data_IF_726195217286
#
_entry.id   IF_726195217286
#
_cell.length_a   1.000
_cell.length_b   1.000
_cell.length_c   1.000
_cell.angle_alpha   90.00
_cell.angle_beta   90.00
_cell.angle_gamma   90.00
#
_symmetry.space_group_name_H-M   'P 1'
#
loop_
_entity.id
_entity.type
_entity.pdbx_description
1 polymer ?
#
# COMPACT_ATOMS: atom_id res chain seq x y z
N UNK A 1 -9.80 20.10 12.29
CA UNK A 1 -9.77 19.09 12.33
C UNK A 1 -8.13 18.77 11.70
N UNK A 2 -7.69 17.54 12.38
CA UNK A 2 -6.34 16.66 11.80
C UNK A 2 -6.45 15.93 10.61
N UNK A 3 -5.91 16.26 9.37
CA UNK A 3 -6.56 15.17 8.40
C UNK A 3 -5.95 14.28 8.86
N UNK A 4 -6.85 12.84 8.03
CA UNK A 4 -6.70 11.79 8.43
C UNK A 4 -5.68 11.14 7.87
N UNK A 5 -5.11 10.31 8.57
CA UNK A 5 -3.45 10.03 8.03
C UNK A 5 -3.88 9.69 7.05
N UNK A 6 -2.70 9.51 5.62
CA UNK A 6 -2.70 8.62 4.25
C UNK A 6 -1.73 7.01 4.61
N UNK A 7 -2.75 6.31 3.73
CA UNK A 7 -1.39 4.86 4.01
C UNK A 7 -1.40 4.12 2.79
N UNK A 8 -0.56 4.23 2.13
CA UNK A 8 -0.61 3.41 0.79
C UNK A 8 0.03 1.85 1.34
N UNK A 9 -0.81 0.88 0.80
CA UNK A 9 -0.21 -0.89 0.60
C UNK A 9 -0.27 -1.05 -0.29
N UNK A 10 1.37 -1.78 -0.16
CA UNK A 10 1.71 -2.55 -1.61
C UNK A 10 1.58 -3.84 -1.51
N UNK A 11 1.29 -4.57 -2.07
CA UNK A 11 0.99 -6.01 -1.84
C UNK A 11 0.94 -6.38 -3.23
N UNK A 12 1.55 -7.60 -3.91
CA UNK A 12 0.97 -8.50 -5.02
C UNK A 12 -0.15 -9.33 -5.09
N UNK A 13 -0.34 -9.79 -3.72
CA UNK A 13 -1.79 -10.63 -4.00
C UNK A 13 -3.03 -9.66 -3.30
N UNK A 14 -3.57 -10.19 -4.19
CA UNK A 14 -5.07 -9.08 -4.10
C UNK A 14 -5.83 -9.40 -2.39
N UNK A 15 -5.97 -10.35 -2.47
CA UNK A 15 -6.73 -10.53 -0.91
C UNK A 15 -6.18 -10.29 0.16
N UNK A 16 -5.00 -10.23 0.38
CA UNK A 16 -4.46 -9.25 1.68
C UNK A 16 -4.94 -7.54 0.74
N UNK A 17 -4.09 -7.39 -0.30
CA UNK A 17 -4.37 -5.99 -0.51
C UNK A 17 -6.23 -5.15 -0.11
N UNK A 18 -6.97 -6.33 -0.44
CA UNK A 18 -8.35 -5.89 -0.31
C UNK A 18 -8.58 -6.21 1.37
N UNK A 19 -7.99 -6.87 1.92
CA UNK A 19 -8.42 -7.41 3.57
C UNK A 19 -7.95 -6.22 4.02
N UNK A 20 -6.58 -5.64 3.91
CA UNK A 20 -5.97 -4.49 4.43
C UNK A 20 -6.85 -3.65 4.38
N UNK A 21 -7.17 -3.25 2.93
CA UNK A 21 -7.90 -2.17 2.96
C UNK A 21 -9.40 -2.42 3.89
N UNK A 22 -9.76 -3.10 3.94
CA UNK A 22 -11.54 -3.09 4.62
C UNK A 22 -10.84 -2.79 6.16
N UNK A 23 -9.96 -3.24 6.62
CA UNK A 23 -9.69 -3.18 7.62
C UNK A 23 -9.40 -1.63 8.78
N UNK A 24 -8.33 -1.06 7.31
CA UNK A 24 -8.38 0.42 7.85
C UNK A 24 -9.02 1.46 7.12
N UNK A 25 -9.29 1.00 6.15
CA UNK A 25 -10.59 2.23 5.45
C UNK A 25 -11.75 3.28 6.41
N UNK A 26 -11.77 2.84 7.28
CA UNK A 26 -12.83 3.42 8.01
C UNK A 26 -12.24 4.57 9.36
N UNK A 27 -10.81 4.49 9.42
CA UNK A 27 -9.95 4.99 10.61
C UNK A 27 -8.81 6.09 9.56
N UNK A 28 -8.45 5.67 8.62
CA UNK A 28 -7.39 6.07 7.06
C UNK A 28 -7.76 6.35 5.85
N UNK A 29 -7.06 7.13 5.25
CA UNK A 29 -7.42 7.28 3.59
C UNK A 29 -6.08 6.28 3.35
N UNK A 30 -7.25 5.16 2.56
CA UNK A 30 -5.92 4.23 1.88
C UNK A 30 -5.95 4.24 0.23
N UNK A 31 -4.98 4.00 0.02
CA UNK A 31 -4.02 3.59 -1.49
C UNK A 31 -4.22 2.61 -1.60
N UNK A 32 -3.91 1.60 -2.34
CA UNK A 32 -3.53 0.46 -3.07
C UNK A 32 -3.07 0.45 -4.15
N UNK A 33 -1.93 -0.43 -4.35
CA UNK A 33 -0.88 -0.46 -5.49
C UNK A 33 -0.97 -2.23 -5.15
N UNK A 34 -0.33 -3.00 -6.45
CA UNK A 34 0.10 -4.12 -6.95
C UNK A 34 1.52 -4.50 -7.19
N UNK A 35 2.00 -2.92 -7.74
CA UNK A 35 3.81 -3.37 -7.57
C UNK A 35 4.38 -2.18 -7.49
N UNK A 36 5.56 -2.09 -7.86
CA UNK A 36 6.61 -1.01 -7.29
C UNK A 36 5.86 0.03 -8.36
N UNK A 37 5.39 -0.38 -9.73
CA UNK A 37 5.00 0.96 -10.78
C UNK A 37 4.26 2.02 -10.22
N UNK A 38 3.01 0.95 -9.73
CA UNK A 38 1.28 1.69 -9.46
C UNK A 38 2.14 2.61 -7.90
N UNK A 39 2.92 1.72 -7.23
CA UNK A 39 2.93 2.44 -5.80
C UNK A 39 3.72 3.99 -6.02
N UNK A 40 4.70 3.91 -6.87
CA UNK A 40 5.57 5.02 -7.38
C UNK A 40 4.86 6.07 -7.90
N UNK A 41 3.79 5.64 -8.68
CA UNK A 41 2.78 6.66 -9.31
C UNK A 41 1.83 6.90 -8.40
N UNK A 42 1.37 6.76 -7.00
CA UNK A 42 0.86 6.98 -5.90
C UNK A 42 1.20 8.20 -4.98
N UNK A 43 2.76 7.73 -4.92
CA UNK A 43 3.33 8.90 -4.36
C UNK A 43 4.48 9.72 -5.08
N UNK A 44 4.35 10.02 -6.07
CA UNK A 44 4.44 11.63 -7.18
C UNK A 44 3.40 12.31 -6.97
N UNK A 45 1.89 11.52 -6.30
CA UNK A 45 0.73 12.52 -6.48
C UNK A 45 0.21 12.52 -4.93
N UNK A 46 0.31 11.67 -4.18
CA UNK A 46 -0.25 11.81 -2.72
C UNK A 46 0.86 11.96 -1.81
N UNK A 47 0.37 12.84 -0.45
CA UNK A 47 0.98 12.26 0.56
C UNK A 47 0.74 11.48 1.61
N UNK A 48 1.81 10.35 0.90
CA UNK A 48 1.86 9.17 2.17
C UNK A 48 2.23 9.30 3.59
N UNK A 49 1.72 9.18 4.26
CA UNK A 49 1.97 9.39 6.08
C UNK A 49 3.14 7.16 5.96
N UNK A 50 2.20 6.51 5.57
CA UNK A 50 3.01 5.38 6.23
C UNK A 50 3.17 4.59 4.55
N UNK A 51 4.09 3.80 4.54
CA UNK A 51 3.68 2.86 3.48
C UNK A 51 3.70 1.35 4.08
N UNK A 52 2.77 0.32 3.75
CA UNK A 52 2.81 -0.90 4.12
C UNK A 52 2.91 -1.54 3.29
N UNK A 53 3.42 -2.63 2.73
CA UNK A 53 4.72 -3.06 1.83
C UNK A 53 5.29 -4.86 2.15
N UNK A 54 4.63 -5.65 1.29
CA UNK A 54 5.30 -6.70 1.21
C UNK A 54 6.71 -7.08 1.30
N UNK A 55 7.01 -7.84 1.89
CA UNK A 55 8.49 -8.39 0.91
C UNK A 55 9.13 -9.34 0.24
N UNK A 56 7.98 -9.55 -0.39
CA UNK A 56 8.28 -10.27 -1.71
C UNK A 56 7.42 -10.18 -3.01
N UNK A 57 6.94 -8.32 -2.60
CA UNK A 57 6.89 -7.72 -4.54
C UNK A 57 7.65 -8.32 -5.68
N UNK A 58 7.27 -8.31 -6.39
CA UNK A 58 8.22 -8.66 -7.76
C UNK A 58 8.48 -10.46 -7.50
N UNK A 59 8.64 -11.23 -6.52
CA UNK A 59 8.25 -12.85 -7.10
C UNK A 59 10.22 -13.09 -6.73
N UNK A 60 10.51 -12.29 -6.71
CA UNK A 60 12.38 -12.90 -6.27
C UNK A 60 12.25 -12.71 -4.74
N UNK A 61 12.17 -13.94 -4.58
CA UNK A 61 12.82 -14.48 -3.13
C UNK A 61 14.15 -13.74 -2.60
N UNK A 62 14.33 -13.17 -1.59
CA UNK A 62 15.31 -12.68 -0.89
C UNK A 62 16.75 -13.98 -0.92
N UNK A 63 16.38 -14.96 -1.14
CA UNK A 63 17.14 -16.17 -1.25
C UNK A 63 18.35 -16.87 -2.16
N UNK A 64 18.69 -15.94 -3.27
CA UNK A 64 19.73 -15.84 -4.84
C UNK A 64 20.58 -14.77 -4.07
#
# INVERSE_FOLDING_TARGET
MSPQPTILIVDDEKHTRDGLRSLLENEYDVYVAADISGAMNVLEREQIDVLFTDLRLGGEDGMT
#
